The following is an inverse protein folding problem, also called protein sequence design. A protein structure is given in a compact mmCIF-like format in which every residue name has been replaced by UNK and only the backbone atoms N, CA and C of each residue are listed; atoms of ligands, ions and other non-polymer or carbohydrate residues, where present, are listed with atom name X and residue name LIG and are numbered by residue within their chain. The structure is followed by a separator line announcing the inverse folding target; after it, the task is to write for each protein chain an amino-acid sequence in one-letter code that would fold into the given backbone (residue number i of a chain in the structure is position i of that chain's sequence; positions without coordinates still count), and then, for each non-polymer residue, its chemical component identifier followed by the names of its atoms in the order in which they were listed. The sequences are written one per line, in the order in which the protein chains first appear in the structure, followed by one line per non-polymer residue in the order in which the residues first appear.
data_IF_320685651705
#
_entry.id   IF_320685651705
#
_cell.length_a   1.000
_cell.length_b   1.000
_cell.length_c   1.000
_cell.angle_alpha   90.00
_cell.angle_beta   90.00
_cell.angle_gamma   90.00
#
_symmetry.space_group_name_H-M   'P 1'
#
loop_
_entity.id
_entity.type
_entity.pdbx_description
1 polymer ?
#
# COMPACT_ATOMS: atom_id res chain seq x y z
N UNK A 1 -29.32 -4.88 12.95
CA UNK A 1 -28.05 -5.35 11.92
C UNK A 1 -28.34 -4.51 10.66
N UNK A 2 -28.14 -3.87 9.83
CA UNK A 2 -28.34 -3.44 8.31
C UNK A 2 -27.69 -4.28 7.69
N UNK A 3 -28.35 -4.47 6.78
CA UNK A 3 -27.92 -5.60 5.84
C UNK A 3 -26.96 -4.34 4.90
N UNK A 4 -25.71 -4.68 4.65
CA UNK A 4 -24.82 -3.44 3.94
C UNK A 4 -25.03 -3.91 2.58
N UNK A 5 -24.78 -2.72 1.52
CA UNK A 5 -25.13 -2.80 0.25
C UNK A 5 -24.38 -3.94 -0.64
N UNK A 6 -25.00 -4.25 -1.75
CA UNK A 6 -24.57 -5.11 -2.57
C UNK A 6 -23.77 -4.42 -4.20
N UNK A 7 -22.97 -3.72 -3.58
CA UNK A 7 -22.61 -2.76 -4.63
C UNK A 7 -20.87 -2.76 -5.45
N UNK A 8 -20.31 -2.28 -5.56
CA UNK A 8 -19.30 -2.19 -6.47
C UNK A 8 -18.03 -3.20 -5.87
N UNK A 9 -17.66 -2.97 -4.54
CA UNK A 9 -16.53 -4.10 -4.26
C UNK A 9 -17.55 -5.20 -3.82
N UNK A 10 -18.50 -5.16 -3.21
CA UNK A 10 -19.14 -6.75 -2.98
C UNK A 10 -19.32 -7.45 -4.34
N UNK A 11 -19.38 -6.71 -5.56
CA UNK A 11 -19.77 -7.41 -6.49
C UNK A 11 -18.29 -8.20 -7.21
N UNK A 12 -17.36 -7.43 -7.31
CA UNK A 12 -15.75 -7.61 -7.48
C UNK A 12 -14.85 -8.71 -6.52
N UNK A 13 -15.12 -8.50 -5.41
CA UNK A 13 -14.06 -9.08 -4.21
C UNK A 13 -15.00 -10.28 -3.24
N UNK A 14 -16.37 -10.63 -3.10
CA UNK A 14 -16.94 -11.12 -2.24
C UNK A 14 -17.59 -12.74 -2.96
N UNK A 15 -18.16 -13.77 -2.67
CA UNK A 15 -18.34 -14.90 -3.13
C UNK A 15 -19.79 -14.98 -4.04
N UNK A 16 -20.41 -14.10 -3.64
CA UNK A 16 -21.77 -13.83 -3.49
C UNK A 16 -22.02 -12.90 -4.78
N UNK A 17 -20.63 -11.74 -5.27
CA UNK A 17 -20.69 -10.92 -6.52
C UNK A 17 -20.72 -11.36 -7.47
N UNK A 18 -20.44 -10.78 -8.35
CA UNK A 18 -20.57 -11.04 -9.63
C UNK A 18 -19.06 -11.94 -10.61
N UNK A 19 -18.55 -11.55 -9.70
CA UNK A 19 -17.03 -12.62 -9.98
C UNK A 19 -16.51 -13.09 -9.15
N UNK A 20 -17.19 -13.76 -8.04
CA UNK A 20 -16.91 -14.95 -6.83
C UNK A 20 -16.03 -15.60 -6.54
N UNK A 21 -15.13 -13.61 -6.19
CA UNK A 21 -13.82 -13.81 -5.48
C UNK A 21 -13.94 -14.07 -4.09
N UNK A 22 -13.11 -14.71 -3.26
CA UNK A 22 -13.02 -15.18 -2.28
C UNK A 22 -12.09 -14.17 -1.21
N UNK A 23 -12.09 -13.06 -1.32
CA UNK A 23 -11.25 -11.81 -0.47
C UNK A 23 -12.25 -11.05 0.62
N UNK A 24 -13.96 -11.13 0.68
CA UNK A 24 -14.02 -10.96 1.65
C UNK A 24 -15.58 -12.01 1.78
N UNK A 25 -16.07 -12.29 3.22
CA UNK A 25 -17.70 -12.41 3.20
C UNK A 25 -18.17 -12.03 2.61
N UNK A 26 -19.26 -12.25 2.33
CA UNK A 26 -20.33 -11.39 1.38
C UNK A 26 -20.98 -10.47 2.62
N UNK A 27 -21.42 -10.91 3.74
CA UNK A 27 -21.65 -9.64 4.82
C UNK A 27 -20.77 -8.14 5.22
N UNK A 28 -19.11 -8.88 4.89
CA UNK A 28 -18.01 -7.70 5.03
C UNK A 28 -18.11 -6.74 3.74
N UNK A 29 -18.13 -7.78 2.29
CA UNK A 29 -17.98 -6.84 1.21
C UNK A 29 -19.24 -5.80 1.02
N UNK A 30 -20.28 -6.53 1.95
CA UNK A 30 -21.74 -5.46 1.67
C UNK A 30 -21.48 -4.13 2.78
N UNK A 31 -20.76 -4.17 3.82
CA UNK A 31 -21.03 -3.48 4.47
C UNK A 31 -19.54 -2.40 4.63
N UNK A 32 -18.41 -3.14 3.42
CA UNK A 32 -17.49 -2.07 3.26
C UNK A 32 -18.07 -0.95 1.63
N UNK A 33 -18.56 -1.69 0.82
CA UNK A 33 -19.55 -0.89 -0.15
C UNK A 33 -20.15 0.22 0.26
N UNK A 34 -21.08 0.11 1.38
CA UNK A 34 -21.57 0.92 2.52
C UNK A 34 -21.27 2.25 2.73
N UNK A 35 -20.39 1.81 3.33
CA UNK A 35 -19.12 2.71 4.40
C UNK A 35 -18.66 3.52 3.86
N UNK A 36 -17.87 3.19 2.31
CA UNK A 36 -16.78 3.66 1.82
C UNK A 36 -17.56 4.19 0.16
N UNK A 37 -19.42 3.89 0.29
CA UNK A 37 -19.94 5.19 -0.57
C UNK A 37 -20.67 6.32 0.35
N UNK A 38 -20.71 5.87 1.42
CA UNK A 38 -21.52 7.21 2.76
C UNK A 38 -20.15 7.79 2.62
N UNK A 39 -19.17 7.52 3.12
CA UNK A 39 -17.81 8.74 2.95
C UNK A 39 -17.82 9.04 2.00
N UNK A 40 -18.07 8.89 0.35
CA UNK A 40 -17.83 9.22 -0.68
C UNK A 40 -19.16 10.60 -0.75
N UNK A 41 -19.80 10.57 -0.56
CA UNK A 41 -21.06 11.18 -0.64
C UNK A 41 -20.78 12.36 0.40
N UNK A 42 -20.44 12.11 1.31
CA UNK A 42 -20.30 13.33 2.33
C UNK A 42 -19.17 14.05 2.09
N UNK A 43 -17.99 13.74 0.96
CA UNK A 43 -17.06 14.61 0.46
C UNK A 43 -17.36 15.25 -0.28
N UNK A 44 -18.23 14.83 -1.19
CA UNK A 44 -19.03 14.95 -2.47
C UNK A 44 -19.80 16.58 -2.25
N UNK A 45 -20.84 16.01 -0.93
CA UNK A 45 -21.40 16.80 -0.44
C UNK A 45 -20.35 18.15 0.56
N UNK A 46 -19.34 18.35 0.50
CA UNK A 46 -18.59 18.95 1.27
C UNK A 46 -19.12 18.84 2.79
N UNK A 47 -19.72 17.95 2.85
CA UNK A 47 -19.93 17.60 4.87
C UNK A 47 -18.73 17.47 5.79
N UNK A 48 -17.78 16.93 4.77
CA UNK A 48 -16.18 16.41 5.64
C UNK A 48 -15.00 17.10 4.51
N UNK A 49 -14.12 17.32 5.32
CA UNK A 49 -12.92 17.98 4.70
C UNK A 49 -12.25 17.15 3.96
N UNK A 50 -10.91 17.62 3.51
CA UNK A 50 -10.27 16.54 2.85
C UNK A 50 -9.33 15.50 3.40
N UNK A 51 -9.05 16.16 4.95
CA UNK A 51 -8.37 15.40 6.18
C UNK A 51 -9.23 14.17 6.45
N UNK A 52 -10.59 15.08 6.99
CA UNK A 52 -11.22 13.79 7.68
C UNK A 52 -11.73 12.78 6.75
N UNK A 53 -11.85 12.93 5.07
CA UNK A 53 -12.05 12.31 4.04
C UNK A 53 -10.85 10.78 4.05
N UNK A 54 -9.67 11.90 4.19
CA UNK A 54 -7.92 10.66 4.13
C UNK A 54 -8.46 10.15 5.52
N UNK A 55 -9.27 10.41 6.75
CA UNK A 55 -8.87 9.39 8.17
C UNK A 55 -9.71 8.87 7.80
N UNK A 56 -11.04 9.16 7.35
CA UNK A 56 -12.18 7.90 7.66
C UNK A 56 -11.63 6.69 6.45
N UNK A 57 -11.03 7.30 5.30
CA UNK A 57 -10.71 6.24 3.94
C UNK A 57 -9.90 5.67 5.05
N UNK A 58 -8.68 5.68 5.49
CA UNK A 58 -7.57 5.39 5.89
C UNK A 58 -8.16 4.21 7.67
N UNK A 59 -9.90 4.74 8.31
CA UNK A 59 -9.95 3.15 9.15
C UNK A 59 -10.47 2.20 8.10
N UNK A 60 -11.13 2.66 6.57
CA UNK A 60 -11.91 1.81 6.31
C UNK A 60 -11.27 0.62 5.47
N UNK A 61 -9.96 1.40 4.93
CA UNK A 61 -8.73 0.51 4.70
C UNK A 61 -7.88 -0.77 5.46
N UNK A 62 -7.83 -0.01 7.08
CA UNK A 62 -7.27 -0.98 8.10
C UNK A 62 -7.56 -2.01 8.24
N UNK A 63 -9.20 -1.58 8.83
CA UNK A 63 -10.15 -2.65 9.05
C UNK A 63 -10.79 -3.53 7.88
N UNK A 64 -10.75 -3.38 6.87
CA UNK A 64 -10.70 -4.39 5.64
C UNK A 64 -9.69 -5.37 5.62
N UNK A 65 -8.80 -4.56 5.66
CA UNK A 65 -7.33 -5.42 5.86
C UNK A 65 -7.45 -6.69 6.81
N UNK A 66 -7.85 -6.36 8.23
CA UNK A 66 -8.03 -7.46 9.20
C UNK A 66 -8.69 -8.45 8.97
N UNK A 67 -10.30 -7.99 8.01
CA UNK A 67 -10.78 -9.07 7.65
C UNK A 67 -11.06 -9.67 6.11
N UNK A 68 -9.28 -9.88 5.20
CA UNK A 68 -9.06 -10.28 4.17
C UNK A 68 -8.45 -11.43 4.02
N UNK A 69 -9.11 -12.14 3.38
CA UNK A 69 -8.84 -13.56 3.07
C UNK A 69 -8.11 -13.81 1.84
N UNK A 70 -6.59 -13.41 2.69
CA UNK A 70 -5.34 -13.70 2.18
C UNK A 70 -3.86 -13.98 3.01
N UNK A 71 -2.89 -14.88 1.99
CA UNK A 71 -1.95 -15.32 2.72
C UNK A 71 -0.85 -13.50 2.90
N UNK A 72 -1.08 -12.54 3.22
CA UNK A 72 -0.40 -11.72 2.75
C UNK A 72 -0.26 -10.34 2.70
N UNK A 73 -0.86 -11.13 0.82
CA UNK A 73 -0.90 -10.14 -0.18
C UNK A 73 -2.10 -10.12 -0.94
N UNK A 74 -2.51 -9.19 -1.33
CA UNK A 74 -4.34 -9.51 -2.23
C UNK A 74 -4.02 -9.89 -3.90
N UNK A 75 -2.69 -10.42 -4.09
CA UNK A 75 -2.08 -10.98 -5.12
C UNK A 75 -3.21 -12.15 -5.71
N UNK A 76 -3.62 -13.06 -4.51
CA UNK A 76 -4.75 -13.67 -4.76
C UNK A 76 -5.64 -14.12 -3.86
N UNK A 77 -6.54 -14.73 -4.00
CA UNK A 77 -7.13 -14.78 -2.47
C UNK A 77 -7.33 -16.74 -2.04
N UNK A 78 -7.24 -16.62 -0.74
CA UNK A 78 -7.39 -18.19 -0.48
C UNK A 78 -8.63 -18.60 -0.73
N UNK A 79 -8.46 -20.04 -1.32
CA UNK A 79 -9.65 -21.17 -1.26
C UNK A 79 -9.91 -21.44 -0.15
N UNK A 80 -9.49 -21.40 0.96
CA UNK A 80 -10.07 -21.72 2.29
C UNK A 80 -10.33 -20.57 2.79
N UNK A 81 -11.12 -20.16 3.77
CA UNK A 81 -11.47 -19.45 4.42
C UNK A 81 -10.75 -19.06 6.28
N UNK A 82 -10.00 -18.50 5.74
CA UNK A 82 -9.31 -17.90 7.46
C UNK A 82 -10.12 -17.78 8.63
N UNK A 83 -10.18 -18.04 9.72
CA UNK A 83 -11.16 -17.68 10.78
C UNK A 83 -11.02 -16.23 10.94
N UNK A 84 -9.72 -15.12 10.61
CA UNK A 84 -10.07 -14.16 10.77
C UNK A 84 -10.90 -13.08 9.61
N UNK A 85 -10.92 -13.83 8.70
CA UNK A 85 -11.90 -13.06 7.91
C UNK A 85 -13.54 -13.50 7.21
N UNK A 86 -13.92 -14.32 8.43
CA UNK A 86 -15.25 -14.73 8.73
C UNK A 86 -15.95 -13.80 9.82
N UNK A 87 -14.88 -12.99 10.60
CA UNK A 87 -15.60 -12.37 11.72
C UNK A 87 -15.94 -11.06 11.12
N UNK A 88 -16.87 -10.39 11.93
CA UNK A 88 -17.18 -9.51 11.43
C UNK A 88 -16.44 -7.79 11.35
N UNK A 89 -16.18 -7.05 10.41
CA UNK A 89 -15.59 -6.13 10.44
C UNK A 89 -15.86 -5.31 11.10
N UNK A 90 -15.16 -4.61 11.71
CA UNK A 90 -14.90 -3.32 13.08
C UNK A 90 -14.69 -2.42 12.34
N UNK A 91 -14.96 -1.05 11.87
CA UNK A 91 -14.68 0.30 12.15
C UNK A 91 -13.92 0.90 12.95
N UNK A 92 -12.68 0.55 13.39
CA UNK A 92 -11.84 1.54 14.72
C UNK A 92 -10.78 2.40 14.45
N UNK A 93 -11.03 3.70 15.22
CA UNK A 93 -10.31 4.73 14.95
C UNK A 93 -8.78 4.20 15.26
N UNK A 94 -7.90 4.66 14.59
CA UNK A 94 -6.41 4.43 14.64
C UNK A 94 -6.27 5.19 15.61
N UNK A 95 -5.26 5.04 16.48
CA UNK A 95 -4.22 5.85 17.70
C UNK A 95 -3.33 6.81 16.49
N UNK A 96 -4.18 7.75 16.54
CA UNK A 96 -3.41 9.04 16.45
C UNK A 96 -1.97 9.36 17.10
N UNK A 97 -0.73 9.43 16.87
CA UNK A 97 0.43 10.27 17.62
C UNK A 97 0.48 11.48 17.40
N UNK A 98 -0.04 12.58 18.31
CA UNK A 98 0.08 13.87 18.00
C UNK A 98 1.94 13.97 18.30
N UNK A 99 2.66 15.08 17.62
CA UNK A 99 4.14 15.57 17.51
C UNK A 99 3.67 17.33 17.35
N UNK A 100 5.05 17.80 17.06
CA UNK A 100 5.06 19.17 17.02
C UNK A 100 5.86 19.56 15.75
N UNK A 101 5.63 18.58 15.03
CA UNK A 101 6.36 18.86 13.46
C UNK A 101 5.39 18.94 12.39
N UNK A 102 5.72 19.85 11.47
CA UNK A 102 5.10 19.44 10.42
C UNK A 102 5.29 18.28 9.56
N UNK A 103 4.36 17.32 9.42
CA UNK A 103 4.40 15.98 8.55
C UNK A 103 4.15 16.53 7.29
N UNK A 104 4.76 15.57 6.52
CA UNK A 104 4.81 16.18 4.96
C UNK A 104 4.46 14.32 4.01
N UNK A 105 3.67 14.44 3.41
CA UNK A 105 2.97 13.03 2.41
C UNK A 105 3.55 13.27 0.89
N UNK A 106 4.23 12.37 0.42
CA UNK A 106 4.65 12.71 -0.53
C UNK A 106 3.70 10.99 -1.94
N UNK A 107 2.96 11.32 -2.77
CA UNK A 107 3.35 10.46 -3.82
C UNK A 107 4.25 10.78 -5.15
N UNK A 108 5.34 10.12 -5.07
CA UNK A 108 6.13 10.44 -6.24
C UNK A 108 7.27 9.92 -6.13
N UNK A 109 7.78 9.59 -7.42
CA UNK A 109 9.03 8.74 -7.72
C UNK A 109 10.03 9.30 -6.76
N UNK A 110 10.82 8.34 -5.70
CA UNK A 110 11.67 8.38 -4.92
C UNK A 110 12.82 8.84 -5.26
N UNK A 111 13.40 9.24 -6.86
CA UNK A 111 14.64 9.34 -7.10
C UNK A 111 14.62 10.71 -7.72
N UNK A 112 13.19 11.14 -8.08
CA UNK A 112 12.90 12.31 -8.30
C UNK A 112 12.61 13.15 -7.31
N UNK A 113 11.65 12.78 -6.27
CA UNK A 113 11.78 13.13 -4.87
C UNK A 113 13.00 13.41 -4.26
N UNK A 114 13.85 13.23 -4.00
CA UNK A 114 14.96 12.87 -3.46
C UNK A 114 15.83 14.66 -3.71
N UNK A 115 15.87 14.95 -4.84
CA UNK A 115 16.52 16.13 -5.10
C UNK A 115 15.90 16.91 -5.12
N UNK A 116 14.64 17.12 -4.10
CA UNK A 116 13.65 18.41 -4.22
C UNK A 116 13.50 18.38 -2.42
N UNK A 117 13.89 17.26 -1.59
CA UNK A 117 13.98 17.47 -0.01
C UNK A 117 15.21 17.23 0.63
N UNK A 118 15.71 17.74 1.82
CA UNK A 118 16.51 17.28 2.44
C UNK A 118 16.23 17.07 4.19
N UNK A 119 17.17 16.38 4.80
CA UNK A 119 16.67 16.41 6.40
C UNK A 119 18.30 15.76 7.17
N UNK A 120 17.82 15.05 8.33
CA UNK A 120 18.76 14.96 8.91
C UNK A 120 19.09 13.02 8.56
N UNK A 121 18.24 12.71 8.83
CA UNK A 121 18.16 11.00 8.33
C UNK A 121 16.97 10.49 7.23
N UNK A 122 17.43 10.10 6.27
CA UNK A 122 17.05 9.23 5.32
C UNK A 122 16.83 7.52 6.14
N UNK A 123 15.80 7.31 5.90
CA UNK A 123 15.35 5.71 6.11
C UNK A 123 14.82 5.41 4.63
N UNK A 124 15.51 4.21 3.84
CA UNK A 124 15.29 3.69 2.80
C UNK A 124 15.12 1.90 3.38
N UNK A 125 13.24 1.90 2.72
CA UNK A 125 13.26 0.61 2.95
C UNK A 125 12.41 0.30 1.24
N UNK A 126 13.15 0.24 0.29
CA UNK A 126 12.71 -0.13 -1.20
C UNK A 126 12.24 -1.44 -1.08
N UNK A 127 11.35 -1.73 -2.34
CA UNK A 127 11.26 -3.30 -2.69
C UNK A 127 12.76 -4.14 -2.93
N UNK A 128 12.19 -5.12 -2.01
CA UNK A 128 13.69 -6.04 -2.27
C UNK A 128 13.26 -7.23 -2.71
N UNK A 129 12.04 -7.53 -3.93
CA UNK A 129 12.05 -8.44 -4.92
C UNK A 129 11.65 -8.11 -6.33
N UNK A 130 11.33 -8.93 -7.13
CA UNK A 130 10.76 -8.45 -8.09
C UNK A 130 9.26 -7.89 -8.79
N UNK A 131 8.32 -8.62 -7.44
CA UNK A 131 7.36 -8.51 -7.48
C UNK A 131 6.90 -6.76 -7.41
N UNK A 132 6.03 -6.51 -8.04
CA UNK A 132 5.64 -5.01 -7.95
C UNK A 132 4.57 -4.96 -7.16
N UNK A 133 4.53 -3.72 -6.08
CA UNK A 133 3.46 -3.54 -5.01
C UNK A 133 2.03 -3.11 -5.53
N UNK A 134 2.18 -2.47 -6.43
CA UNK A 134 0.41 -2.76 -7.28
C UNK A 134 -0.55 -3.82 -6.94
N UNK A 135 0.11 -5.12 -7.89
CA UNK A 135 -0.55 -5.68 -8.29
C UNK A 135 -0.67 -6.59 -6.51
N UNK A 136 0.09 -6.09 -5.46
CA UNK A 136 -0.31 -6.80 -4.33
C UNK A 136 -0.66 -6.29 -3.41
N UNK A 137 -1.51 -5.24 -3.73
CA UNK A 137 -2.00 -4.14 -2.85
C UNK A 137 -3.76 -3.92 -3.79
N UNK A 138 -3.49 -4.06 -4.54
CA UNK A 138 -4.80 -3.58 -5.37
C UNK A 138 -6.06 -3.46 -5.35
N UNK A 139 -6.53 -4.15 -4.17
CA UNK A 139 -8.16 -4.17 -3.44
C UNK A 139 -7.87 -3.03 -2.57
N UNK A 140 -6.99 -2.17 -1.96
CA UNK A 140 -6.96 -2.17 -0.86
C UNK A 140 -6.88 -0.25 -1.94
N UNK A 141 -6.16 -0.62 -3.12
CA UNK A 141 -5.53 0.59 -4.02
C UNK A 141 -7.53 0.67 -4.25
N UNK A 142 -8.06 -0.15 -5.01
CA UNK A 142 -9.37 0.08 -5.13
C UNK A 142 -10.32 0.79 -4.27
N UNK A 143 -9.89 0.76 -2.91
CA UNK A 143 -10.84 0.90 -1.73
C UNK A 143 -10.84 2.72 -1.51
N UNK A 144 -9.32 2.76 -1.65
CA UNK A 144 -8.57 4.72 -2.02
C UNK A 144 -9.12 5.27 -3.00
N UNK A 145 -8.86 4.64 -4.12
CA UNK A 145 -9.71 5.59 -5.11
C UNK A 145 -10.97 5.78 -5.37
N UNK A 146 -11.86 4.72 -4.89
CA UNK A 146 -12.86 4.42 -5.07
C UNK A 146 -13.81 4.89 -6.61
N UNK A 147 -13.09 4.70 -7.75
CA UNK A 147 -12.93 4.92 -9.23
C UNK A 147 -13.77 4.33 -10.01
N UNK A 148 -14.69 3.23 -9.08
CA UNK A 148 -15.40 2.04 -9.49
C UNK A 148 -15.02 1.50 -10.77
N UNK A 149 -13.74 1.61 -11.45
CA UNK A 149 -13.40 1.29 -12.83
C UNK A 149 -13.41 -0.31 -12.88
N UNK A 150 -13.33 -0.89 -14.23
CA UNK A 150 -13.22 -2.51 -14.42
C UNK A 150 -12.09 -2.68 -14.12
N UNK A 151 -12.18 -3.87 -13.52
CA UNK A 151 -10.86 -4.33 -13.04
C UNK A 151 -10.59 -5.95 -13.96
N UNK A 152 -9.48 -6.22 -14.19
CA UNK A 152 -9.52 -7.38 -14.54
C UNK A 152 -8.79 -8.86 -14.06
N UNK A 153 -8.53 -9.92 -14.98
CA UNK A 153 -8.21 -10.93 -14.60
C UNK A 153 -9.08 -11.57 -13.48
N UNK A 154 -8.40 -12.87 -13.13
CA UNK A 154 -9.24 -13.49 -11.87
C UNK A 154 -8.98 -13.50 -10.59
N UNK A 155 -8.27 -12.15 -10.34
CA UNK A 155 -7.88 -11.47 -8.94
C UNK A 155 -8.58 -10.31 -8.87
N UNK A 156 -9.10 -9.66 -10.25
CA UNK A 156 -9.74 -8.54 -9.86
C UNK A 156 -9.03 -6.79 -10.16
N UNK A 157 -6.99 -7.00 -10.72
CA UNK A 157 -6.65 -6.46 -10.78
C UNK A 157 -6.44 -5.42 -11.43
N UNK A 158 -6.20 -3.72 -11.25
CA UNK A 158 -6.21 -2.78 -11.49
C UNK A 158 -5.70 -2.80 -12.20
N UNK A 159 -5.39 -1.63 -13.62
CA UNK A 159 -4.28 -0.90 -14.44
C UNK A 159 -3.43 -0.52 -13.62
N UNK A 160 -2.42 -1.01 -13.84
CA UNK A 160 -1.06 -0.80 -12.75
C UNK A 160 0.73 0.09 -13.32
N UNK A 161 0.12 -0.54 -14.67
CA UNK A 161 0.97 0.42 -15.52
C UNK A 161 2.21 1.27 -15.18
N UNK A 162 1.64 2.55 -14.69
CA UNK A 162 2.07 3.43 -14.40
C UNK A 162 2.55 3.81 -12.79
N UNK A 163 2.81 2.74 -12.22
CA UNK A 163 2.93 2.42 -10.47
C UNK A 163 4.06 1.46 -10.78
N UNK A 164 4.74 0.87 -11.57
CA UNK A 164 5.77 -0.23 -12.10
C UNK A 164 6.88 0.89 -11.15
N UNK A 165 7.72 -0.05 -10.38
CA UNK A 165 8.72 0.48 -9.36
C UNK A 165 10.02 -0.14 -10.53
N UNK A 166 11.08 0.25 -11.11
CA UNK A 166 12.48 0.38 -11.04
C UNK A 166 13.08 -0.73 -10.33
N UNK A 167 12.82 -0.62 -8.78
CA UNK A 167 13.28 -1.19 -7.49
C UNK A 167 13.11 -1.99 -7.84
N UNK A 168 11.78 -2.68 -8.70
CA UNK A 168 11.47 -4.29 -8.72
C UNK A 168 12.36 -5.33 -10.04
N UNK A 169 13.52 -4.35 -11.19
CA UNK A 169 13.88 -4.74 -12.24
C UNK A 169 15.19 -5.15 -11.72
N UNK A 170 15.58 -6.24 -11.94
CA UNK A 170 17.07 -6.65 -11.41
C UNK A 170 18.29 -5.88 -12.17
N UNK A 171 17.88 -5.48 -13.65
CA UNK A 171 18.37 -4.60 -15.17
C UNK A 171 18.80 -3.21 -14.00
N UNK A 172 18.06 -2.74 -13.32
CA UNK A 172 17.79 -1.40 -12.93
C UNK A 172 18.01 -0.58 -11.88
N UNK A 173 17.55 -2.13 -11.03
CA UNK A 173 18.06 -1.43 -9.22
C UNK A 173 19.21 -0.65 -8.58
N UNK A 174 20.43 -1.36 -9.47
CA UNK A 174 21.44 -1.04 -9.03
C UNK A 174 21.57 0.79 -9.25
N UNK A 175 21.39 0.92 -10.53
CA UNK A 175 21.46 2.21 -10.77
C UNK A 175 20.64 3.21 -10.54
N UNK A 176 19.13 2.73 -9.87
CA UNK A 176 18.26 3.72 -9.66
C UNK A 176 18.74 3.84 -8.02
N UNK A 177 19.04 2.66 -7.27
CA UNK A 177 19.37 2.91 -6.07
C UNK A 177 21.01 3.80 -5.72
N UNK A 178 21.64 3.70 -6.66
CA UNK A 178 22.99 4.28 -6.59
C UNK A 178 22.53 6.26 -7.11
N UNK A 179 21.57 6.64 -7.68
CA UNK A 179 21.46 7.76 -8.25
C UNK A 179 20.28 8.06 -6.80
N UNK A 180 19.71 7.48 -6.36
CA UNK A 180 19.01 7.71 -4.94
C UNK A 180 20.18 8.23 -3.92
N UNK A 181 21.22 7.23 -3.84
CA UNK A 181 22.18 8.04 -2.65
C UNK A 181 22.97 9.17 -2.91
N UNK A 182 23.30 9.19 -4.47
CA UNK A 182 23.99 10.11 -5.07
C UNK A 182 23.54 11.35 -4.76
N UNK A 183 21.85 11.76 -4.94
CA UNK A 183 21.62 13.11 -4.67
C UNK A 183 20.42 13.31 -3.34
N UNK A 184 21.08 11.94 -2.29
CA UNK A 184 20.40 13.09 -0.90
C UNK A 184 21.77 13.69 -0.52
N UNK A 185 20.50 14.36 0.13
CA UNK A 185 20.81 15.90 0.80
C UNK A 185 20.73 15.53 2.65
N UNK A 186 21.32 14.49 2.89
CA UNK A 186 21.01 14.18 4.06
C UNK A 186 22.37 13.87 5.81
N UNK A 187 22.57 13.80 6.28
CA UNK A 187 23.54 13.55 7.50
C UNK A 187 23.85 11.94 7.54
N UNK A 188 22.36 11.32 7.88
CA UNK A 188 22.75 9.95 8.02
C UNK A 188 21.76 9.44 6.88
N UNK A 189 22.14 8.11 6.49
CA UNK A 189 21.54 6.99 5.71
C UNK A 189 20.98 6.19 6.37
N UNK A 190 19.63 5.27 6.67
CA UNK A 190 19.52 4.20 7.29
C UNK A 190 19.04 3.09 6.25
N UNK A 191 19.41 2.17 6.01
CA UNK A 191 19.12 1.14 4.91
C UNK A 191 18.58 -0.43 5.85
N UNK A 192 16.89 -0.58 5.36
CA UNK A 192 16.73 -1.53 5.59
C UNK A 192 16.80 -2.34 4.12
N UNK A 193 16.77 -3.59 4.63
CA UNK A 193 17.19 -4.80 3.16
C UNK A 193 17.15 -6.13 3.38
N UNK A 194 16.96 -6.98 2.47
CA UNK A 194 16.56 -8.62 2.99
C UNK A 194 17.74 -8.85 2.04
N UNK A 195 18.82 -10.16 2.58
CA UNK A 195 20.33 -10.47 2.26
C UNK A 195 19.73 -11.71 1.02
N UNK A 196 18.12 -11.91 0.73
CA UNK A 196 18.08 -12.51 -0.41
C UNK A 196 17.11 -11.73 -1.40
N UNK A 197 17.32 -10.19 -1.17
CA UNK A 197 16.86 -9.54 -2.30
C UNK A 197 17.48 -9.10 -3.57
N UNK A 198 16.84 -8.59 -4.61
CA UNK A 198 17.15 -8.56 -6.09
C UNK A 198 19.00 -7.72 -6.08
N UNK A 199 19.10 -6.50 -5.61
CA UNK A 199 20.28 -6.33 -5.20
C UNK A 199 21.51 -6.88 -4.45
N UNK A 200 22.37 -7.08 -5.20
CA UNK A 200 23.46 -7.91 -4.23
C UNK A 200 24.29 -6.79 -2.80
N UNK A 201 24.22 -7.84 -1.99
CA UNK A 201 24.61 -7.17 -0.99
C UNK A 201 26.39 -6.08 -1.00
N UNK A 202 27.05 -6.83 -1.82
CA UNK A 202 28.50 -6.47 -2.23
C UNK A 202 28.15 -5.32 -2.85
N UNK A 203 27.10 -4.59 -4.19
CA UNK A 203 27.12 -3.37 -4.74
C UNK A 203 26.31 -2.61 -3.90
N UNK A 204 25.60 -2.52 -3.35
CA UNK A 204 25.11 -1.69 -2.15
C UNK A 204 26.20 -1.28 -1.01
N UNK A 205 26.78 -2.22 -0.61
CA UNK A 205 27.88 -1.55 0.22
C UNK A 205 28.87 -0.80 -0.53
N UNK A 206 28.95 -0.90 -1.88
CA UNK A 206 29.78 -0.21 -2.79
C UNK A 206 29.27 1.25 -3.13
N UNK A 207 27.96 1.25 -3.04
CA UNK A 207 27.03 2.64 -3.37
C UNK A 207 27.07 3.17 -2.07
N UNK A 208 26.89 2.32 -0.91
CA UNK A 208 26.91 3.64 0.49
C UNK A 208 28.07 4.21 0.75
N UNK A 209 29.26 3.11 0.36
CA UNK A 209 30.23 3.95 1.29
C UNK A 209 31.38 4.48 0.49
N UNK A 210 30.75 5.09 -1.07
CA UNK A 210 30.94 6.23 -1.81
C UNK A 210 30.33 7.19 -0.86
N UNK A 211 29.65 7.15 -0.18
CA UNK A 211 28.49 9.02 0.59
C UNK A 211 28.70 9.11 2.07
N UNK A 212 29.48 8.03 2.29
CA UNK A 212 30.05 7.95 3.89
C UNK A 212 30.60 6.73 4.45
N UNK A 213 30.65 7.00 5.80
CA UNK A 213 31.22 6.03 6.67
C UNK A 213 30.05 4.70 6.67
N UNK A 214 30.39 3.53 6.72
CA UNK A 214 29.15 2.34 6.44
C UNK A 214 29.52 2.03 7.65
N UNK A 215 28.10 1.44 8.39
CA UNK A 215 28.22 0.51 9.30
C UNK A 215 27.06 -0.70 9.16
N UNK A 216 27.08 -2.13 9.07
CA UNK A 216 26.53 -3.00 8.55
C UNK A 216 25.89 -3.87 10.26
N UNK A 217 24.58 -3.86 10.69
CA UNK A 217 24.19 -4.48 10.95
C UNK A 217 23.31 -5.61 10.82
N UNK A 218 23.67 -7.13 11.08
CA UNK A 218 22.75 -7.67 10.76
C UNK A 218 21.82 -8.46 12.04
N UNK A 219 21.04 -8.97 11.26
CA UNK A 219 19.45 -9.68 12.80
C UNK A 219 19.86 -11.48 12.32
#
# INVERSE_FOLDING_TARGET
SRKGKKGYFYNNFAPGGKYKRKYFSDINAQKIDEVRDIIQQWFEKKWINIDEYYFLVAIVIESTDFVANIAGTYGAHLKIWRSMALKDINFKKPTLTKNKFKNEVYQKDSNDLIKKIKGDILYIDPPYNARQYAPNFHVLETLACWDKIKLNGKTGLRPYEHQKSDYCLKNKVHNVFENLIKNSKVKFILLSYNNEGIMDPKIISKILSKKGKLKKFTK
#
